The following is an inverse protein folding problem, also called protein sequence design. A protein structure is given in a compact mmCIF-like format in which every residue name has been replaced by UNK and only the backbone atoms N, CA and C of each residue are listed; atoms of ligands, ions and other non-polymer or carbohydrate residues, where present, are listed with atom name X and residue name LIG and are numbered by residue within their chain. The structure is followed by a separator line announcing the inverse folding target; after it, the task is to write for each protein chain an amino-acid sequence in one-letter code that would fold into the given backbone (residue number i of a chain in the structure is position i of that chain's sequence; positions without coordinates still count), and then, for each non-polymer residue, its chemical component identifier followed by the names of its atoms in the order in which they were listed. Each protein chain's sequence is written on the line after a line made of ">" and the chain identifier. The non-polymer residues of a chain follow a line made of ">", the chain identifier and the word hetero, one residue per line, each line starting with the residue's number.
data_IF_303387313118
#
_entry.id   IF_303387313118
#
_cell.length_a   1.000
_cell.length_b   1.000
_cell.length_c   1.000
_cell.angle_alpha   90.00
_cell.angle_beta   90.00
_cell.angle_gamma   90.00
#
_symmetry.space_group_name_H-M   'P 1'
#
loop_
_entity.id
_entity.type
_entity.pdbx_description
1 polymer ?
#
# COMPACT_ATOMS: atom_id res chain seq x y z
N UNK A 1 -2.56 -15.38 47.66
CA UNK A 1 -1.30 -15.13 46.84
C UNK A 1 -0.78 -15.71 45.88
N UNK A 2 -1.09 -14.90 44.70
CA UNK A 2 -0.27 -15.72 43.40
C UNK A 2 1.15 -15.33 43.37
N UNK A 3 1.56 -16.20 43.13
CA UNK A 3 3.08 -16.31 42.61
C UNK A 3 2.95 -15.90 41.10
N UNK A 4 3.31 -14.73 40.93
CA UNK A 4 3.70 -14.11 39.02
C UNK A 4 5.16 -15.15 39.22
N UNK A 5 4.79 -16.50 38.45
CA UNK A 5 5.94 -16.96 38.11
C UNK A 5 6.43 -16.52 36.99
N UNK A 6 7.75 -15.74 36.83
CA UNK A 6 8.41 -15.18 35.37
C UNK A 6 8.85 -16.66 34.60
N UNK A 7 8.60 -16.75 33.39
CA UNK A 7 9.23 -17.82 32.79
C UNK A 7 10.44 -16.84 32.48
N UNK A 8 11.73 -18.12 32.37
CA UNK A 8 12.97 -17.05 32.59
C UNK A 8 13.40 -16.98 31.27
N UNK A 9 12.46 -17.40 30.02
CA UNK A 9 12.83 -17.66 28.53
C UNK A 9 12.30 -16.48 27.73
N UNK A 10 11.31 -16.02 27.83
CA UNK A 10 10.86 -14.90 26.98
C UNK A 10 11.72 -13.89 26.79
N UNK A 11 12.67 -13.88 25.83
CA UNK A 11 12.70 -12.62 25.34
C UNK A 11 12.23 -11.94 24.26
N UNK A 12 12.49 -10.36 23.69
CA UNK A 12 11.75 -9.88 23.00
C UNK A 12 11.47 -10.63 21.64
N UNK A 13 10.40 -10.58 21.18
CA UNK A 13 9.79 -11.35 19.95
C UNK A 13 11.09 -11.07 18.75
N UNK A 14 11.81 -11.87 17.76
CA UNK A 14 12.25 -12.24 16.78
C UNK A 14 12.15 -10.81 16.16
N UNK A 15 10.77 -10.34 15.87
CA UNK A 15 10.36 -9.05 15.26
C UNK A 15 10.74 -8.01 15.73
N UNK A 16 11.24 -7.51 17.25
CA UNK A 16 11.41 -6.51 17.73
C UNK A 16 12.32 -6.65 17.57
N UNK A 17 13.75 -7.22 17.74
CA UNK A 17 14.89 -7.91 17.18
C UNK A 17 15.66 -7.23 16.23
N UNK A 18 14.69 -7.52 15.27
CA UNK A 18 14.43 -7.56 13.76
C UNK A 18 14.40 -5.99 13.44
N UNK A 19 13.37 -5.36 13.69
CA UNK A 19 12.69 -4.11 13.80
C UNK A 19 13.88 -2.83 14.70
N UNK A 20 14.25 -3.45 15.74
CA UNK A 20 14.78 -2.29 16.72
C UNK A 20 16.05 -1.96 16.20
N UNK A 21 16.57 -2.44 14.81
CA UNK A 21 17.68 -1.88 14.59
C UNK A 21 17.62 -0.04 14.12
N UNK A 22 18.46 0.70 14.06
CA UNK A 22 18.32 1.83 14.11
C UNK A 22 18.09 1.93 12.31
N UNK A 23 18.77 1.57 11.49
CA UNK A 23 19.15 1.72 10.11
C UNK A 23 17.49 0.98 9.36
N UNK A 24 17.49 -0.26 9.91
CA UNK A 24 16.78 -1.10 9.59
C UNK A 24 14.91 -0.18 9.94
N UNK A 25 14.56 0.15 10.98
CA UNK A 25 14.13 0.95 11.42
C UNK A 25 13.40 2.39 10.10
N UNK A 26 14.41 2.61 9.94
CA UNK A 26 14.41 4.13 8.84
C UNK A 26 13.95 3.48 7.51
N UNK A 27 14.93 2.22 7.49
CA UNK A 27 14.32 1.55 6.27
C UNK A 27 12.90 1.04 6.14
N UNK A 28 12.12 0.40 6.70
CA UNK A 28 10.87 -0.27 7.04
C UNK A 28 9.71 1.58 6.98
N UNK A 29 10.48 2.05 7.84
CA UNK A 29 9.77 3.53 7.46
C UNK A 29 9.49 4.40 6.41
N UNK A 30 10.53 4.02 5.41
CA UNK A 30 10.60 4.48 4.35
C UNK A 30 9.62 3.56 3.23
N UNK A 31 9.94 2.51 3.56
CA UNK A 31 8.71 1.31 2.82
C UNK A 31 7.03 1.49 3.17
N UNK A 32 7.13 1.73 4.01
CA UNK A 32 5.36 2.03 4.76
C UNK A 32 4.97 3.04 4.11
N UNK A 33 6.09 4.03 3.08
CA UNK A 33 5.11 5.20 2.18
C UNK A 33 5.02 5.41 1.08
N UNK A 34 5.63 4.08 0.38
CA UNK A 34 6.00 3.91 -0.88
C UNK A 34 6.90 2.53 -1.13
N UNK A 35 6.79 1.95 -2.07
CA UNK A 35 7.32 1.06 -2.55
C UNK A 35 8.72 1.43 -3.06
N UNK A 36 9.68 0.81 -3.31
CA UNK A 36 11.04 1.82 -3.30
C UNK A 36 12.09 0.92 -3.93
N UNK A 37 13.27 1.52 -4.96
CA UNK A 37 14.13 0.70 -5.55
C UNK A 37 15.78 0.88 -4.55
N UNK A 38 16.30 0.31 -4.07
CA UNK A 38 18.06 0.08 -3.65
C UNK A 38 18.18 1.80 -3.45
N UNK A 39 18.90 2.04 -4.77
CA UNK A 39 19.15 3.46 -4.96
C UNK A 39 18.57 4.34 -4.21
N UNK A 40 17.05 4.20 -4.31
CA UNK A 40 16.15 5.67 -3.24
C UNK A 40 16.01 5.45 -2.05
N UNK A 41 16.29 4.17 -1.55
CA UNK A 41 16.46 4.11 -0.29
C UNK A 41 18.06 4.32 0.26
N UNK A 42 18.83 4.37 -0.36
CA UNK A 42 20.57 4.69 -0.48
C UNK A 42 20.36 6.19 -0.15
N UNK A 43 19.89 6.86 -1.17
CA UNK A 43 19.66 8.39 -1.22
C UNK A 43 18.62 8.79 0.48
N UNK A 44 17.72 8.18 0.33
CA UNK A 44 16.96 8.56 1.59
C UNK A 44 17.21 8.14 2.93
N UNK A 45 17.73 7.22 3.61
CA UNK A 45 18.48 7.10 4.44
C UNK A 45 20.30 7.46 4.62
N UNK A 46 20.89 7.90 3.97
CA UNK A 46 22.38 8.21 3.47
C UNK A 46 23.05 7.44 3.51
N UNK A 47 23.04 6.00 3.49
CA UNK A 47 24.10 5.15 3.70
C UNK A 47 24.45 4.26 2.63
N UNK A 48 25.90 3.68 3.06
CA UNK A 48 26.51 3.16 1.73
C UNK A 48 25.44 2.02 1.11
N UNK A 49 24.87 1.85 0.04
CA UNK A 49 24.55 0.68 -0.81
C UNK A 49 24.55 -0.65 -0.51
N UNK A 50 25.55 -1.05 -0.18
CA UNK A 50 25.70 -2.43 0.16
C UNK A 50 25.88 -2.67 2.14
N UNK A 51 25.65 -1.64 2.38
CA UNK A 51 24.85 -1.72 3.88
C UNK A 51 23.52 -1.70 3.94
N UNK A 52 23.11 -0.72 2.92
CA UNK A 52 21.38 -1.01 3.02
C UNK A 52 21.20 -2.22 2.36
N UNK A 53 21.90 -2.96 1.30
CA UNK A 53 21.12 -4.11 1.12
C UNK A 53 21.38 -5.13 1.61
N UNK A 54 22.63 -5.20 2.30
CA UNK A 54 22.58 -6.10 3.93
C UNK A 54 20.97 -6.09 4.88
N UNK A 55 20.81 -4.95 4.66
CA UNK A 55 19.78 -5.20 6.04
C UNK A 55 18.50 -4.91 5.26
N UNK A 56 18.54 -4.90 4.38
CA UNK A 56 17.21 -5.06 3.07
C UNK A 56 16.92 -6.81 2.78
N UNK A 57 18.20 -7.26 3.14
CA UNK A 57 18.40 -8.78 3.15
C UNK A 57 17.68 -8.99 4.50
N UNK A 58 18.27 -9.31 5.26
CA UNK A 58 17.67 -9.32 6.33
C UNK A 58 15.87 -9.13 7.12
N UNK A 59 15.47 -7.92 6.87
CA UNK A 59 14.08 -7.67 6.69
C UNK A 59 13.69 -8.44 5.51
N UNK A 60 13.67 -9.23 4.69
CA UNK A 60 13.18 -9.68 3.58
C UNK A 60 13.64 -11.68 4.18
N UNK A 61 14.41 -11.97 4.67
CA UNK A 61 14.72 -13.12 5.54
C UNK A 61 13.74 -13.19 6.57
N UNK A 62 13.32 -12.05 7.39
CA UNK A 62 12.76 -11.82 8.41
C UNK A 62 10.91 -11.51 7.94
N UNK A 63 10.44 -11.58 6.47
CA UNK A 63 9.32 -11.45 5.61
C UNK A 63 8.87 -9.68 6.46
N UNK A 64 9.57 -9.50 6.52
CA UNK A 64 8.94 -8.00 6.71
C UNK A 64 8.50 -6.85 5.39
N UNK A 65 9.85 -7.21 4.61
CA UNK A 65 9.56 -7.04 3.26
C UNK A 65 9.74 -7.97 2.09
N UNK A 66 9.36 -7.49 0.94
CA UNK A 66 9.17 -8.57 -0.28
C UNK A 66 10.04 -7.81 -0.93
N UNK A 67 11.02 -8.41 -2.02
CA UNK A 67 11.32 -7.74 -3.57
C UNK A 67 11.02 -8.50 -5.07
N UNK A 68 10.75 -7.70 -5.37
CA UNK A 68 10.30 -7.62 -6.69
C UNK A 68 10.89 -7.49 -7.88
N UNK A 69 11.58 -7.44 -8.99
CA UNK A 69 12.19 -7.13 -10.19
C UNK A 69 11.14 -6.44 -10.83
N UNK A 70 11.85 -4.90 -11.26
CA UNK A 70 10.95 -4.17 -12.05
C UNK A 70 10.11 -4.57 -13.28
N UNK A 71 9.57 -4.49 -13.78
CA UNK A 71 8.88 -4.43 -14.88
C UNK A 71 8.82 -3.52 -15.99
N UNK A 72 9.60 -2.48 -15.86
CA UNK A 72 10.20 -1.56 -16.51
C UNK A 72 11.34 -1.68 -16.75
N UNK A 73 12.64 -1.79 -15.93
CA UNK A 73 13.98 -2.61 -15.91
C UNK A 73 13.92 -3.49 -14.87
N UNK A 74 14.29 -4.72 -15.62
CA UNK A 74 14.90 -6.33 -15.33
C UNK A 74 15.78 -5.75 -14.24
N UNK A 75 16.97 -5.44 -14.60
CA UNK A 75 18.24 -5.00 -13.25
C UNK A 75 17.49 -4.24 -12.39
N UNK A 76 16.63 -3.31 -12.00
CA UNK A 76 15.88 -2.98 -10.85
C UNK A 76 15.20 -4.12 -9.98
N UNK A 77 15.60 -3.81 -8.63
CA UNK A 77 14.76 -4.66 -7.41
C UNK A 77 13.46 -3.40 -6.80
N UNK A 78 12.07 -3.59 -6.76
CA UNK A 78 11.57 -2.50 -5.74
C UNK A 78 11.66 -3.60 -4.39
N UNK A 79 11.64 -2.85 -3.50
CA UNK A 79 10.96 -2.94 -2.20
C UNK A 79 9.88 -3.20 -1.96
N UNK A 80 9.25 -3.41 -0.72
CA UNK A 80 7.72 -3.22 -0.29
C UNK A 80 7.94 -3.72 0.67
N UNK A 81 7.05 -2.94 2.08
CA UNK A 81 6.63 -3.44 3.36
C UNK A 81 5.15 -4.78 3.26
N UNK A 82 5.68 -5.62 3.73
CA UNK A 82 4.32 -6.63 3.87
C UNK A 82 3.55 -5.67 5.50
N UNK A 83 2.62 -4.77 4.87
CA UNK A 83 1.77 -4.19 5.53
C UNK A 83 0.70 -4.93 6.74
N UNK A 84 0.42 -6.04 6.24
CA UNK A 84 -0.50 -7.04 6.83
C UNK A 84 0.31 -7.67 8.14
N UNK A 85 1.92 -8.30 7.54
CA UNK A 85 2.53 -9.05 8.50
C UNK A 85 2.80 -8.02 9.65
N UNK A 86 3.27 -7.05 9.39
CA UNK A 86 3.76 -5.88 10.06
C UNK A 86 2.88 -5.90 11.25
N UNK A 87 1.71 -5.14 10.65
CA UNK A 87 0.18 -4.85 11.63
C UNK A 87 -0.09 -6.11 12.62
N UNK A 88 -0.08 -7.33 11.87
CA UNK A 88 -0.53 -8.64 13.03
C UNK A 88 0.98 -8.94 14.24
N UNK A 89 2.10 -8.46 13.35
CA UNK A 89 3.50 -8.61 14.72
C UNK A 89 3.09 -7.90 15.56
N UNK A 90 2.61 -6.66 15.27
CA UNK A 90 2.63 -5.87 15.97
C UNK A 90 1.48 -5.91 17.02
N UNK A 91 0.54 -6.24 16.65
CA UNK A 91 -0.85 -6.72 17.51
C UNK A 91 -0.47 -7.82 18.70
N UNK A 92 0.48 -9.04 17.69
CA UNK A 92 1.00 -9.86 18.42
C UNK A 92 1.75 -9.59 19.64
N UNK A 93 2.65 -8.90 19.52
CA UNK A 93 3.82 -8.45 20.23
C UNK A 93 3.03 -7.34 21.46
N UNK A 94 1.98 -6.74 21.51
CA UNK A 94 1.20 -5.96 22.82
C UNK A 94 0.47 -7.24 23.25
N UNK A 95 -0.19 -7.61 22.05
CA UNK A 95 -0.59 -9.11 22.95
C UNK A 95 0.30 -9.79 24.13
N UNK A 96 0.98 -9.73 23.88
CA UNK A 96 1.92 -11.11 24.05
C UNK A 96 2.64 -10.55 25.86
N UNK A 97 2.59 -8.77 25.35
CA UNK A 97 2.54 -8.16 26.55
C UNK A 97 1.44 -8.05 27.82
N UNK A 98 0.34 -7.47 26.97
CA UNK A 98 -1.07 -7.67 27.91
C UNK A 98 -2.27 -7.61 26.94
N UNK A 99 -3.00 -8.58 27.37
CA UNK A 99 -4.15 -8.76 25.99
C UNK A 99 -4.78 -7.14 25.83
N UNK A 100 -4.69 -6.58 26.92
CA UNK A 100 -5.30 -5.00 26.59
C UNK A 100 -4.26 -3.90 25.87
N UNK A 101 -3.36 -4.71 25.24
CA UNK A 101 -2.21 -3.84 24.45
C UNK A 101 -2.43 -4.67 22.83
N UNK A 102 -3.58 -5.10 22.65
CA UNK A 102 -3.85 -5.65 21.16
C UNK A 102 -4.37 -4.52 20.55
N UNK A 103 -3.28 -4.48 19.08
CA UNK A 103 -3.71 -2.69 18.74
C UNK A 103 -5.24 -3.55 17.64
N UNK A 104 -6.35 -2.40 18.13
CA UNK A 104 -7.01 -2.46 17.00
C UNK A 104 -7.02 -1.23 16.54
N UNK A 105 -6.85 -1.02 15.32
CA UNK A 105 -7.43 -0.11 14.55
C UNK A 105 -8.79 0.59 14.73
N UNK A 106 -8.88 2.19 14.67
CA UNK A 106 -10.38 2.50 15.50
C UNK A 106 -10.90 2.96 13.87
N UNK A 107 -12.14 2.62 13.85
CA UNK A 107 -12.68 3.79 12.73
C UNK A 107 -12.41 4.83 12.52
N UNK A 108 -11.65 5.34 12.00
CA UNK A 108 -11.37 6.99 11.72
C UNK A 108 -12.27 7.40 10.72
N UNK A 109 -13.04 8.29 11.28
CA UNK A 109 -13.81 9.24 10.26
C UNK A 109 -13.04 10.07 9.52
N UNK A 110 -12.96 10.14 8.13
CA UNK A 110 -12.38 11.50 7.61
C UNK A 110 -13.47 12.52 7.83
N UNK A 111 -12.38 13.98 7.50
CA UNK A 111 -12.83 14.75 7.63
C UNK A 111 -12.92 15.55 6.15
N UNK A 112 -13.50 15.56 5.10
CA UNK A 112 -13.14 16.22 4.06
C UNK A 112 -13.39 15.12 2.78
N UNK A 113 -13.33 15.65 1.54
CA UNK A 113 -13.20 14.52 0.54
C UNK A 113 -12.04 14.95 0.46
N UNK A 114 -10.97 13.57 -0.07
CA UNK A 114 -9.76 13.57 -0.75
C UNK A 114 -10.07 12.93 -2.34
N UNK A 115 -8.96 13.68 -2.88
CA UNK A 115 -9.04 13.60 -4.53
C UNK A 115 -7.74 12.45 -4.65
N UNK A 116 -8.01 11.01 -4.99
CA UNK A 116 -6.88 9.54 -5.44
C UNK A 116 -6.87 9.75 -6.53
N UNK A 117 -5.53 9.42 -7.44
CA UNK A 117 -5.49 9.63 -8.79
C UNK A 117 -4.46 7.60 -8.81
N UNK A 118 -5.67 6.67 -9.09
CA UNK A 118 -4.55 5.40 -9.28
C UNK A 118 -4.19 4.96 -10.82
N UNK A 119 -2.87 4.91 -10.81
CA UNK A 119 -2.60 4.61 -11.96
C UNK A 119 -1.97 3.27 -12.57
N UNK A 120 -2.16 2.88 -14.02
CA UNK A 120 -1.50 1.69 -14.04
C UNK A 120 -1.27 1.53 -15.68
N UNK A 121 -0.70 0.58 -16.63
CA UNK A 121 -0.35 0.64 -17.83
C UNK A 121 -1.56 1.10 -18.69
N UNK A 122 -2.29 -0.40 -18.20
CA UNK A 122 -3.56 -0.64 -19.39
C UNK A 122 -5.18 0.68 -18.75
N UNK A 123 -4.95 0.49 -17.46
CA UNK A 123 -6.20 1.04 -16.60
C UNK A 123 -7.43 0.03 -17.39
N UNK A 124 -6.79 -1.47 -17.31
CA UNK A 124 -7.80 -2.38 -17.27
C UNK A 124 -8.28 -3.59 -16.20
N UNK A 125 -7.01 -3.19 -14.94
CA UNK A 125 -7.61 -4.53 -14.01
C UNK A 125 -6.83 -3.32 -12.73
N UNK A 126 -5.30 -3.22 -12.27
CA UNK A 126 -4.98 -2.92 -10.96
C UNK A 126 -5.50 -1.62 -10.63
N UNK A 127 -5.44 -0.32 -11.37
CA UNK A 127 -5.80 0.81 -11.50
C UNK A 127 -7.39 1.08 -10.93
N UNK A 128 -8.06 0.19 -11.86
CA UNK A 128 -9.92 0.09 -11.81
C UNK A 128 -10.10 -0.77 -10.31
N UNK A 129 -9.24 -1.95 -10.09
CA UNK A 129 -9.86 -2.28 -8.92
C UNK A 129 -9.47 -1.71 -7.30
N UNK A 130 -8.42 -0.65 -7.79
CA UNK A 130 -7.74 -0.23 -6.53
C UNK A 130 -8.92 1.08 -6.79
N UNK A 131 -9.08 1.99 -7.88
CA UNK A 131 -10.64 3.36 -7.34
C UNK A 131 -11.81 2.26 -7.18
N UNK A 132 -12.12 1.23 -7.18
CA UNK A 132 -13.39 0.71 -6.80
C UNK A 132 -13.86 0.42 -5.63
N UNK A 133 -12.37 0.00 -5.00
CA UNK A 133 -12.03 -0.44 -3.31
C UNK A 133 -11.99 0.71 -3.08
N UNK A 134 -11.14 1.91 -3.25
CA UNK A 134 -10.82 3.27 -2.53
C UNK A 134 -12.70 3.32 -2.38
N UNK A 135 -13.24 3.96 -3.38
CA UNK A 135 -14.38 4.32 -2.85
C UNK A 135 -15.12 3.64 -2.12
N UNK A 136 -15.28 2.42 -2.37
CA UNK A 136 -16.62 1.38 -1.37
C UNK A 136 -15.81 1.18 -0.32
N UNK A 137 -14.29 1.16 0.43
CA UNK A 137 -14.01 1.43 1.74
C UNK A 137 -13.80 2.46 2.31
N UNK A 138 -13.86 3.90 1.58
CA UNK A 138 -13.74 4.85 2.33
C UNK A 138 -14.98 5.59 2.82
N UNK A 139 -16.29 4.83 2.39
CA UNK A 139 -17.56 5.48 2.83
C UNK A 139 -17.79 6.49 2.46
N UNK A 140 -17.00 6.83 1.22
CA UNK A 140 -17.42 8.55 -0.22
C UNK A 140 -16.62 9.30 0.33
N UNK A 141 -15.64 9.36 1.41
CA UNK A 141 -14.85 10.27 1.83
C UNK A 141 -13.44 10.59 0.71
N UNK A 142 -13.35 9.42 -0.09
CA UNK A 142 -12.74 9.40 -1.58
C UNK A 142 -13.13 9.76 -2.53
N UNK A 143 -12.59 10.62 -2.87
CA UNK A 143 -12.89 10.69 -4.81
C UNK A 143 -12.23 9.79 -5.43
N UNK A 144 -11.96 8.41 -5.58
CA UNK A 144 -10.99 7.92 -6.30
C UNK A 144 -11.38 7.72 -8.01
N UNK A 145 -10.21 8.24 -8.85
CA UNK A 145 -10.21 7.87 -9.87
C UNK A 145 -8.74 6.96 -10.77
N UNK A 146 -8.76 6.55 -11.81
CA UNK A 146 -7.81 5.32 -12.52
C UNK A 146 -7.77 6.09 -13.81
N UNK A 147 -6.38 5.83 -14.40
CA UNK A 147 -5.82 6.16 -15.70
C UNK A 147 -5.03 5.11 -15.90
N UNK A 148 -4.50 4.70 -17.27
CA UNK A 148 -3.62 4.40 -17.86
C UNK A 148 -2.56 4.90 -19.01
N UNK A 149 -1.34 4.74 -18.89
CA UNK A 149 -0.39 5.31 -19.66
C UNK A 149 -1.13 4.57 -21.43
N UNK A 150 -1.70 3.66 -21.34
CA UNK A 150 -2.14 2.77 -22.80
C UNK A 150 -3.46 2.28 -22.47
N UNK A 151 -4.19 2.88 -22.09
CA UNK A 151 -5.45 2.00 -22.16
C UNK A 151 -5.73 1.00 -23.18
N UNK A 152 -6.74 -0.24 -22.19
CA UNK A 152 -6.91 -0.99 -23.12
C UNK A 152 -8.37 -1.80 -22.32
N UNK A 153 -9.28 -2.42 -23.45
CA UNK A 153 -10.49 -3.06 -22.62
C UNK A 153 -10.25 -3.89 -20.90
N UNK A 154 -11.33 -3.41 -20.16
CA UNK A 154 -11.43 -4.26 -18.89
C UNK A 154 -11.33 -5.42 -18.69
N UNK A 155 -10.26 -6.16 -18.01
CA UNK A 155 -10.02 -7.19 -18.06
C UNK A 155 -11.17 -8.55 -17.36
N UNK A 156 -12.00 -9.41 -17.99
CA UNK A 156 -12.80 -9.65 -17.30
C UNK A 156 -12.33 -10.46 -15.82
N UNK A 157 -11.33 -10.99 -15.57
CA UNK A 157 -11.57 -11.48 -14.26
C UNK A 157 -10.85 -10.11 -13.46
N UNK A 158 -10.38 -9.03 -13.94
CA UNK A 158 -10.66 -7.75 -12.44
C UNK A 158 -12.53 -7.75 -12.64
N UNK A 159 -13.31 -7.94 -13.43
CA UNK A 159 -14.71 -7.73 -12.85
C UNK A 159 -15.06 -8.85 -12.20
N UNK A 160 -14.68 -10.07 -12.58
CA UNK A 160 -14.65 -11.45 -11.72
C UNK A 160 -14.57 -11.16 -10.34
N UNK A 161 -13.18 -11.09 -10.14
CA UNK A 161 -12.88 -10.92 -8.76
C UNK A 161 -13.32 -9.74 -8.04
N UNK A 162 -13.82 -8.87 -8.15
CA UNK A 162 -14.54 -7.50 -7.53
C UNK A 162 -15.74 -8.27 -7.31
N UNK A 163 -16.47 -8.38 -8.02
CA UNK A 163 -17.93 -8.97 -7.83
C UNK A 163 -18.04 -10.19 -6.99
N UNK A 164 -16.84 -11.60 -7.30
CA UNK A 164 -17.20 -12.68 -6.25
C UNK A 164 -16.87 -12.06 -5.28
N UNK A 165 -15.48 -11.75 -4.82
CA UNK A 165 -14.62 -11.33 -3.69
C UNK A 165 -15.12 -10.13 -2.67
N UNK A 166 -15.15 -9.15 -3.65
CA UNK A 166 -15.75 -8.03 -2.78
C UNK A 166 -16.65 -7.12 -2.62
N UNK A 167 -17.56 -7.87 -3.89
CA UNK A 167 -19.29 -7.75 -3.62
C UNK A 167 -19.32 -6.12 -4.68
N UNK A 168 -18.32 -6.02 -5.39
CA UNK A 168 -18.21 -4.49 -6.71
C UNK A 168 -18.03 -4.82 -7.46
N UNK A 169 -19.37 -4.27 -8.41
CA UNK A 169 -19.51 -4.20 -9.85
C UNK A 169 -18.61 -3.13 -10.48
N UNK A 170 -17.77 -3.89 -11.59
CA UNK A 170 -16.84 -2.95 -11.90
C UNK A 170 -17.69 -2.65 -14.19
N UNK A 171 -19.10 -3.35 -14.18
CA UNK A 171 -19.68 -3.29 -15.68
C UNK A 171 -19.58 -1.63 -16.01
N UNK A 172 -19.65 -0.71 -15.18
CA UNK A 172 -20.07 0.30 -16.11
C UNK A 172 -18.72 1.13 -15.84
N UNK A 173 -17.42 0.24 -15.86
CA UNK A 173 -16.52 0.98 -15.69
C UNK A 173 -15.90 1.20 -17.00
N UNK A 174 -14.81 2.27 -17.46
CA UNK A 174 -14.18 2.32 -18.72
C UNK A 174 -12.80 2.74 -18.23
N UNK A 175 -12.01 2.18 -19.59
CA UNK A 175 -10.19 2.36 -19.28
C UNK A 175 -9.92 3.82 -19.88
N UNK A 176 -9.40 4.61 -18.97
CA UNK A 176 -9.58 6.15 -19.12
C UNK A 176 -7.77 6.42 -19.51
N UNK A 177 -7.56 7.18 -20.41
CA UNK A 177 -6.26 7.80 -20.86
C UNK A 177 -5.72 8.56 -19.49
N UNK A 178 -4.27 8.65 -19.34
CA UNK A 178 -3.63 9.31 -18.26
C UNK A 178 -4.07 11.49 -18.67
N UNK A 179 -4.01 11.80 -20.15
CA UNK A 179 -4.59 13.13 -20.34
C UNK A 179 -6.08 13.47 -19.74
N UNK A 180 -6.48 12.25 -19.59
CA UNK A 180 -8.22 13.18 -19.25
C UNK A 180 -7.85 13.86 -18.26
N UNK A 181 -6.77 13.65 -17.49
CA UNK A 181 -6.48 14.00 -15.58
C UNK A 181 -5.53 15.29 -15.83
N UNK A 182 -4.77 15.36 -16.82
CA UNK A 182 -3.60 16.22 -17.03
C UNK A 182 -3.92 17.31 -16.51
N UNK A 183 -5.14 18.04 -16.51
CA UNK A 183 -5.16 19.58 -16.03
C UNK A 183 -5.93 19.53 -14.27
N UNK A 184 -6.35 18.35 -13.49
CA UNK A 184 -7.15 18.00 -12.48
C UNK A 184 -5.84 18.07 -11.58
N UNK A 185 -6.48 18.59 -10.52
CA UNK A 185 -6.05 18.64 -9.33
C UNK A 185 -6.36 17.14 -8.19
N UNK A 186 -5.14 16.44 -7.79
CA UNK A 186 -5.14 15.32 -7.03
C UNK A 186 -4.54 15.85 -5.58
N UNK A 187 -4.73 15.41 -4.30
CA UNK A 187 -4.41 15.05 -3.12
C UNK A 187 -2.73 13.92 -3.27
N UNK A 188 -3.68 13.22 -3.91
CA UNK A 188 -2.86 11.91 -3.97
C UNK A 188 -2.38 10.95 -5.38
N UNK A 189 -1.18 10.88 -5.97
CA UNK A 189 -1.03 9.98 -7.32
C UNK A 189 -0.22 8.64 -6.98
N UNK A 190 -1.19 7.90 -7.38
CA UNK A 190 -0.82 6.48 -6.42
C UNK A 190 -0.26 5.31 -8.08
N UNK A 191 0.89 5.28 -7.81
CA UNK A 191 1.27 4.71 -9.58
C UNK A 191 1.35 3.07 -9.00
N UNK A 192 0.99 1.90 -10.07
CA UNK A 192 0.14 1.13 -9.51
C UNK A 192 1.29 -0.24 -9.97
N UNK A 193 2.22 0.27 -11.07
CA UNK A 193 3.14 -0.53 -12.04
C UNK A 193 4.21 0.12 -12.42
N UNK A 194 5.35 -0.45 -11.99
CA UNK A 194 6.48 0.49 -12.75
C UNK A 194 7.08 1.02 -14.01
N UNK A 195 6.48 0.89 -15.03
CA UNK A 195 6.31 1.24 -15.95
C UNK A 195 5.65 2.77 -16.20
N UNK A 196 4.51 2.61 -15.20
CA UNK A 196 3.68 3.93 -15.26
C UNK A 196 4.09 4.79 -14.39
N UNK A 197 5.06 4.50 -13.58
CA UNK A 197 5.79 5.22 -13.02
C UNK A 197 6.83 6.30 -14.03
N UNK A 198 7.32 5.30 -15.00
CA UNK A 198 8.28 6.21 -15.36
C UNK A 198 7.94 7.06 -16.37
N UNK A 199 6.73 7.16 -16.90
CA UNK A 199 6.28 7.98 -17.45
C UNK A 199 5.02 8.98 -16.99
N UNK A 200 4.50 8.67 -15.82
CA UNK A 200 3.82 9.35 -15.33
C UNK A 200 4.12 11.04 -15.37
N UNK A 201 3.10 11.72 -15.62
CA UNK A 201 3.19 12.91 -15.91
C UNK A 201 3.35 14.13 -14.60
N UNK A 202 4.07 15.30 -14.51
CA UNK A 202 3.51 15.96 -13.11
C UNK A 202 2.29 16.35 -12.99
N UNK A 203 1.77 16.81 -12.19
CA UNK A 203 0.17 16.87 -12.32
C UNK A 203 0.08 18.46 -11.35
N UNK A 204 -1.16 19.08 -11.77
CA UNK A 204 -0.98 20.42 -11.06
C UNK A 204 -1.41 20.07 -9.45
N UNK A 205 -1.05 21.19 -8.52
CA UNK A 205 -1.23 21.05 -7.33
C UNK A 205 -0.38 20.22 -6.00
N UNK A 206 1.08 19.80 -7.17
CA UNK A 206 2.07 19.43 -6.76
C UNK A 206 1.64 17.60 -5.35
N UNK A 207 0.65 16.58 -6.05
CA UNK A 207 0.13 16.10 -5.12
C UNK A 207 1.37 14.91 -4.58
N UNK A 208 0.46 14.54 -3.40
CA UNK A 208 1.88 13.34 -3.25
C UNK A 208 1.50 12.41 -3.67
N UNK A 209 2.85 11.71 -3.63
CA UNK A 209 2.93 10.77 -5.01
C UNK A 209 3.82 9.44 -4.11
N UNK A 210 2.84 8.26 -4.52
CA UNK A 210 2.95 6.87 -4.03
C UNK A 210 3.17 5.65 -4.81
N UNK A 211 3.97 5.32 -5.06
CA UNK A 211 4.41 4.02 -5.65
C UNK A 211 4.30 2.54 -4.39
N UNK A 212 3.01 1.75 -5.40
CA UNK A 212 2.94 0.40 -5.27
C UNK A 212 3.33 -0.20 -5.99
N UNK A 213 4.79 -1.24 -6.12
CA UNK A 213 5.08 -1.93 -7.06
C UNK A 213 4.30 -3.37 -7.54
N UNK A 214 3.02 -3.56 -8.11
CA UNK A 214 2.54 -4.77 -8.22
C UNK A 214 2.29 -5.25 -9.40
N UNK A 215 2.65 -6.67 -9.07
CA UNK A 215 2.67 -7.39 -10.23
C UNK A 215 1.70 -7.05 -11.32
N UNK A 216 1.77 -7.59 -13.03
CA UNK A 216 0.76 -7.50 -13.98
C UNK A 216 -0.46 -9.01 -13.19
N UNK A 217 -1.82 -8.59 -12.94
CA UNK A 217 -1.76 -10.32 -13.05
C UNK A 217 -2.29 -10.87 -13.93
N UNK A 218 -2.38 -9.90 -15.39
CA UNK A 218 -2.69 -10.53 -16.74
C UNK A 218 -1.73 -11.36 -17.18
N UNK A 219 -0.75 -12.23 -16.85
CA UNK A 219 0.13 -12.62 -17.09
C UNK A 219 0.01 -14.07 -17.30
N UNK A 220 -0.06 -14.84 -18.55
CA UNK A 220 -1.20 -16.16 -19.25
C UNK A 220 -1.85 -16.03 -20.11
N UNK A 221 -2.18 -17.25 -20.60
CA UNK A 221 -3.41 -17.34 -21.82
C UNK A 221 -4.74 -18.02 -20.96
N UNK A 222 -4.13 -18.82 -19.84
CA UNK A 222 -5.25 -19.61 -19.18
C UNK A 222 -6.11 -18.75 -18.25
N UNK A 223 -6.92 -18.93 -17.92
CA UNK A 223 -8.06 -18.44 -16.58
C UNK A 223 -8.06 -18.75 -15.57
N UNK A 224 -7.93 -20.48 -15.49
CA UNK A 224 -7.34 -20.86 -14.32
C UNK A 224 -5.97 -20.62 -13.62
N UNK A 225 -4.91 -20.52 -14.52
CA UNK A 225 -3.76 -19.74 -14.01
C UNK A 225 -4.11 -18.27 -13.47
N UNK A 226 -4.95 -17.04 -13.94
CA UNK A 226 -4.64 -15.85 -14.21
C UNK A 226 -5.72 -15.51 -12.87
N UNK A 227 -6.71 -16.51 -12.75
CA UNK A 227 -7.67 -15.92 -11.78
C UNK A 227 -7.34 -15.76 -10.64
N UNK A 228 -6.30 -16.96 -10.12
CA UNK A 228 -5.70 -16.75 -8.60
C UNK A 228 -5.07 -15.73 -8.33
N UNK A 229 -4.08 -15.09 -9.70
CA UNK A 229 -3.56 -13.90 -9.45
C UNK A 229 -3.95 -12.57 -9.25
N UNK A 230 -5.24 -12.49 -10.24
CA UNK A 230 -6.39 -11.50 -9.56
C UNK A 230 -7.02 -10.94 -8.33
N UNK A 231 -7.12 -12.59 -7.87
CA UNK A 231 -7.42 -12.25 -6.29
C UNK A 231 -6.17 -12.16 -5.14
N UNK A 232 -5.09 -12.51 -5.95
CA UNK A 232 -4.10 -12.13 -5.33
C UNK A 232 -3.76 -10.43 -5.11
N UNK A 233 -3.98 -9.88 -6.02
CA UNK A 233 -3.86 -8.88 -6.65
C UNK A 233 -5.04 -7.72 -5.88
N UNK A 234 -6.28 -8.15 -5.94
CA UNK A 234 -6.97 -7.36 -5.33
C UNK A 234 -7.32 -7.57 -3.61
N UNK A 235 -6.80 -8.79 -3.10
CA UNK A 235 -6.50 -8.62 -1.81
C UNK A 235 -5.29 -7.65 -1.38
N UNK A 236 -4.17 -7.71 -2.26
CA UNK A 236 -3.38 -6.88 -1.73
C UNK A 236 -3.41 -5.67 -2.02
N UNK A 237 -3.92 -4.89 -3.05
CA UNK A 237 -4.53 -3.66 -3.00
C UNK A 237 -5.45 -3.16 -1.56
N UNK A 238 -6.58 -4.18 -1.29
CA UNK A 238 -7.72 -4.32 -0.08
C UNK A 238 -6.80 -3.89 0.99
N UNK A 239 -5.92 -4.63 1.38
CA UNK A 239 -5.06 -3.91 2.58
C UNK A 239 -4.17 -2.70 2.24
N UNK A 240 -3.54 -2.55 1.13
CA UNK A 240 -3.01 -1.34 1.18
C UNK A 240 -3.61 0.33 1.05
N UNK A 241 -5.03 0.00 0.77
CA UNK A 241 -6.04 0.50 0.57
C UNK A 241 -6.97 1.45 2.20
N UNK A 242 -6.76 -0.06 2.79
CA UNK A 242 -7.04 0.17 4.20
C UNK A 242 -5.61 0.78 5.11
N UNK A 243 -4.89 0.84 4.65
CA UNK A 243 -3.44 0.96 5.45
C UNK A 243 -3.88 3.14 5.13
N UNK A 244 -3.79 3.29 3.51
CA UNK A 244 -3.48 4.64 3.07
C UNK A 244 -5.08 5.26 3.49
N UNK A 245 -6.09 4.86 3.83
CA UNK A 245 -7.32 4.92 4.55
C UNK A 245 -7.31 5.65 6.49
N UNK A 246 -6.37 4.81 6.98
CA UNK A 246 -5.78 5.21 8.16
C UNK A 246 -5.01 6.24 8.09
N UNK A 247 -3.85 6.29 7.29
CA UNK A 247 -2.75 7.52 6.77
C UNK A 247 -3.75 8.46 6.51
N UNK A 248 -4.53 8.85 5.88
CA UNK A 248 -5.45 9.91 5.21
C UNK A 248 -5.77 10.63 6.64
N UNK A 249 -6.63 9.77 7.24
CA UNK A 249 -7.26 9.87 8.63
C UNK A 249 -6.86 10.13 9.66
N UNK A 250 -5.50 10.27 9.61
CA UNK A 250 -4.26 10.67 10.57
C UNK A 250 -3.96 12.20 10.24
N UNK A 251 -3.67 12.40 8.89
CA UNK A 251 -3.46 13.61 8.38
C UNK A 251 -4.60 15.24 8.78
N UNK A 252 -5.85 14.31 8.65
CA UNK A 252 -6.85 15.49 8.87
C UNK A 252 -6.60 15.91 10.00
N UNK A 253 -6.68 17.58 10.56
CA UNK A 253 -6.47 17.91 11.95
C UNK A 253 -8.11 17.90 12.69
N UNK A 254 -8.42 17.25 13.68
CA UNK A 254 -9.53 17.04 14.26
C UNK A 254 -9.74 18.50 14.44
N UNK A 255 -11.25 18.13 14.14
CA UNK A 255 -12.16 19.36 14.29
C UNK A 255 -12.21 20.21 15.67
N UNK A 256 -11.57 21.39 15.56
CA UNK A 256 -11.53 22.08 16.96
C UNK A 256 -12.90 21.96 17.63
N UNK A 257 -13.10 21.28 18.80
CA UNK A 257 -13.45 21.44 20.00
C UNK A 257 -14.59 22.66 19.87
N UNK A 258 -15.38 23.15 19.52
CA UNK A 258 -15.89 24.59 19.84
C UNK A 258 -15.48 25.08 21.14
N UNK A 259 -14.61 26.08 21.30
CA UNK A 259 -14.18 26.61 22.47
C UNK A 259 -15.61 26.77 23.49
N UNK A 260 -16.01 25.82 24.46
CA UNK A 260 -16.64 26.53 25.53
C UNK A 260 -16.29 28.08 25.63
N UNK A 261 -16.82 29.07 25.98
CA UNK A 261 -16.71 30.10 26.16
C UNK A 261 -17.64 30.16 27.96
N UNK A 262 -16.82 30.81 29.01
CA UNK A 262 -17.32 30.45 30.00
C UNK A 262 -18.21 31.31 30.29
#
# INVERSE_FOLDING_TARGET
>A
MSTWQLHPDIGPPEFLQLAGHPLRWRLLSELARSDRLVHELTGLVGEAQNLVSYHLGKLRDGRLVSARRSSADRRDTYYGLDLARMGGLLSATGAALHPGLRLTLPPRALTGSVRVLFLCTGNSARSQMAEALARARSGGMIEAYSAGSHPSPLHPNAVRVMRDEHGLDLAGHASKPLDVFADQDFDWVISLCDRVREVCPEFPGHPETIHWSIANPATGDADDVTYPLFQKTAAGLATRIEFLLARLADQTPAAQEPRRIP
#
